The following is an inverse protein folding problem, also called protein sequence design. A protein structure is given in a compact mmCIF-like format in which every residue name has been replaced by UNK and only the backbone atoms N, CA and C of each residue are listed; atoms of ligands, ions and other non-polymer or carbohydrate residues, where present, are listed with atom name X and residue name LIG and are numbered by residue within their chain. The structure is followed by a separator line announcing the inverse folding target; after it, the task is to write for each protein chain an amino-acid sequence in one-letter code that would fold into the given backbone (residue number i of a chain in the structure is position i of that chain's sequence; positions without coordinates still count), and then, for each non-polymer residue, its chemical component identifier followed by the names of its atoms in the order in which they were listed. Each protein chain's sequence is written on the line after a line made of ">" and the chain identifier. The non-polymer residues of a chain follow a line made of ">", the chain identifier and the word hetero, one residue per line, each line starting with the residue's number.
data_IF_075015231653
#
_entry.id   IF_075015231653
#
_cell.length_a   1.000
_cell.length_b   1.000
_cell.length_c   1.000
_cell.angle_alpha   90.00
_cell.angle_beta   90.00
_cell.angle_gamma   90.00
#
_symmetry.space_group_name_H-M   'P 1'
#
loop_
_entity.id
_entity.type
_entity.pdbx_description
1 polymer ?
#
# COMPACT_ATOMS: atom_id res chain seq x y z
N UNK A 1 -29.22 -0.26 -18.40
CA UNK A 1 -29.29 0.14 -17.03
C UNK A 1 -29.39 1.97 -16.89
N UNK A 2 -30.50 2.31 -16.00
CA UNK A 2 -30.49 3.56 -15.36
C UNK A 2 -29.23 4.11 -14.22
N UNK A 3 -28.72 4.51 -14.37
CA UNK A 3 -27.36 5.12 -13.06
C UNK A 3 -27.75 5.89 -12.11
N UNK A 4 -29.18 5.66 -11.65
CA UNK A 4 -29.90 6.27 -10.83
C UNK A 4 -28.95 6.50 -9.55
N UNK A 5 -28.35 5.63 -8.91
CA UNK A 5 -27.84 5.87 -7.80
C UNK A 5 -26.88 6.68 -7.83
N UNK A 6 -26.09 7.11 -8.80
CA UNK A 6 -24.62 8.20 -9.04
C UNK A 6 -25.80 9.91 -8.67
N UNK A 7 -26.70 9.95 -8.33
CA UNK A 7 -28.21 11.20 -8.03
C UNK A 7 -27.53 12.01 -9.83
N UNK A 8 -27.20 13.60 -9.17
CA UNK A 8 -27.04 14.48 -10.19
C UNK A 8 -25.86 13.79 -11.45
N UNK A 9 -25.42 13.08 -10.99
CA UNK A 9 -24.18 12.04 -11.88
C UNK A 9 -25.06 11.37 -12.77
N UNK A 10 -25.71 11.20 -12.62
CA UNK A 10 -26.33 9.86 -13.37
C UNK A 10 -26.11 10.32 -15.00
N UNK A 11 -26.14 11.35 -15.76
CA UNK A 11 -25.32 11.40 -17.21
C UNK A 11 -24.24 11.15 -17.10
N UNK A 12 -23.23 11.05 -16.38
CA UNK A 12 -22.22 10.72 -16.22
C UNK A 12 -21.91 9.78 -17.55
N UNK A 13 -22.20 8.64 -17.26
CA UNK A 13 -22.34 7.26 -17.83
C UNK A 13 -22.47 6.86 -19.66
N UNK A 14 -23.84 8.49 -19.60
CA UNK A 14 -24.04 8.17 -21.21
C UNK A 14 -23.14 9.08 -21.79
N UNK A 15 -22.60 10.00 -21.35
CA UNK A 15 -21.49 11.03 -21.59
C UNK A 15 -20.08 10.35 -22.14
N UNK A 16 -19.78 9.55 -20.60
CA UNK A 16 -18.41 9.01 -20.97
C UNK A 16 -18.77 8.38 -22.09
N UNK A 17 -19.80 7.28 -22.29
CA UNK A 17 -19.74 6.25 -23.92
C UNK A 17 -20.38 7.29 -25.44
N UNK A 18 -20.64 8.47 -25.24
CA UNK A 18 -20.32 9.40 -25.97
C UNK A 18 -19.51 9.63 -26.62
N UNK A 19 -17.97 9.45 -26.20
CA UNK A 19 -16.88 10.08 -26.34
C UNK A 19 -15.89 8.94 -26.95
N UNK A 20 -16.26 7.67 -26.43
CA UNK A 20 -15.72 6.17 -26.74
C UNK A 20 -16.31 5.00 -26.04
N UNK A 21 -15.61 4.01 -26.70
CA UNK A 21 -15.55 2.47 -26.00
C UNK A 21 -15.71 2.46 -24.39
N UNK A 22 -16.34 2.80 -23.09
CA UNK A 22 -15.55 2.42 -21.86
C UNK A 22 -15.25 1.18 -21.94
N UNK A 23 -14.11 0.95 -20.98
CA UNK A 23 -13.28 -0.38 -20.56
C UNK A 23 -12.82 -1.59 -21.87
N UNK A 24 -12.67 -1.42 -22.64
CA UNK A 24 -12.05 -2.03 -23.79
C UNK A 24 -11.73 -3.50 -23.05
N UNK A 25 -12.44 -4.40 -23.11
CA UNK A 25 -12.23 -5.73 -22.69
C UNK A 25 -10.72 -6.14 -23.27
N UNK A 26 -9.83 -5.98 -22.61
CA UNK A 26 -7.89 -6.80 -22.95
C UNK A 26 -7.98 -8.13 -22.02
N UNK A 27 -8.16 -9.16 -23.21
CA UNK A 27 -7.71 -10.88 -23.25
C UNK A 27 -6.34 -10.51 -22.13
N UNK A 28 -6.51 -10.85 -21.10
CA UNK A 28 -5.49 -11.44 -20.45
C UNK A 28 -4.34 -11.71 -20.84
N UNK A 29 -2.54 -11.05 -20.90
CA UNK A 29 -1.80 -11.83 -21.61
C UNK A 29 -0.81 -10.31 -22.25
N UNK A 30 -0.08 -10.54 -22.63
CA UNK A 30 1.39 -9.72 -22.79
C UNK A 30 0.95 -8.04 -23.47
N UNK A 31 -0.60 -8.30 -24.10
CA UNK A 31 -1.04 -6.67 -24.92
C UNK A 31 -1.59 -6.33 -23.70
N UNK A 32 -2.44 -6.60 -23.02
CA UNK A 32 -3.07 -6.47 -21.96
C UNK A 32 -2.11 -5.41 -20.68
N UNK A 33 -1.10 -5.79 -20.53
CA UNK A 33 0.27 -6.15 -19.64
C UNK A 33 0.78 -4.63 -20.63
N UNK A 34 1.29 -4.34 -21.71
CA UNK A 34 1.60 -3.36 -22.45
C UNK A 34 0.56 -2.07 -22.11
N UNK A 35 -0.53 -2.19 -22.74
CA UNK A 35 -1.73 -1.48 -22.26
C UNK A 35 -1.66 -0.94 -21.01
N UNK A 36 -1.54 -1.71 -20.30
CA UNK A 36 -1.67 -1.47 -18.55
C UNK A 36 -0.63 -0.46 -18.52
N UNK A 37 0.56 -1.13 -18.76
CA UNK A 37 2.07 0.14 -18.57
C UNK A 37 1.80 1.28 -19.51
N UNK A 38 1.50 1.18 -20.58
CA UNK A 38 1.47 2.65 -21.31
C UNK A 38 0.68 3.57 -20.86
N UNK A 39 -0.49 3.07 -20.07
CA UNK A 39 -1.47 4.00 -19.08
C UNK A 39 -0.88 4.59 -17.93
N UNK A 40 0.12 3.53 -17.40
CA UNK A 40 0.41 3.81 -16.12
C UNK A 40 1.68 5.09 -16.37
N UNK A 41 2.10 5.05 -17.66
CA UNK A 41 3.53 6.36 -18.05
C UNK A 41 4.95 6.22 -17.66
N UNK A 42 5.08 4.99 -16.66
CA UNK A 42 6.24 5.16 -15.95
C UNK A 42 7.06 3.77 -15.56
N UNK A 43 7.63 3.41 -16.50
CA UNK A 43 8.11 1.80 -16.77
C UNK A 43 8.89 1.23 -18.14
N UNK A 44 9.59 2.52 -18.43
CA UNK A 44 10.53 2.79 -19.72
C UNK A 44 11.63 2.30 -19.00
N UNK A 45 12.07 2.42 -17.74
CA UNK A 45 13.23 2.07 -16.80
C UNK A 45 13.04 0.90 -15.66
N UNK A 46 14.19 -0.01 -15.59
CA UNK A 46 14.54 -0.97 -14.61
C UNK A 46 13.81 -0.65 -13.15
N UNK A 47 12.66 -1.64 -13.48
CA UNK A 47 11.54 -1.45 -11.74
C UNK A 47 12.11 -2.18 -10.72
N UNK A 48 13.54 -1.53 -10.42
CA UNK A 48 14.05 -2.49 -9.31
C UNK A 48 14.22 -1.62 -8.33
N UNK A 49 13.99 -1.99 -7.15
CA UNK A 49 13.93 -0.89 -6.02
C UNK A 49 15.89 -0.42 -5.54
N UNK A 50 16.08 0.56 -5.23
CA UNK A 50 17.40 1.36 -4.61
C UNK A 50 18.05 1.13 -3.51
N UNK A 51 19.50 1.06 -3.14
CA UNK A 51 19.15 0.79 -2.25
C UNK A 51 18.90 0.22 -1.21
N UNK A 52 18.27 -1.07 -1.51
CA UNK A 52 17.66 -1.80 0.14
C UNK A 52 18.73 -2.16 1.28
N UNK A 53 18.01 -1.88 2.06
CA UNK A 53 18.67 -1.93 3.58
C UNK A 53 17.59 -3.07 4.21
N UNK A 54 18.24 -3.34 5.53
CA UNK A 54 17.58 -4.28 6.39
C UNK A 54 18.40 -3.49 7.89
N UNK A 55 17.49 -2.96 8.37
CA UNK A 55 17.80 -1.40 9.72
C UNK A 55 17.88 -2.09 11.05
N UNK A 56 16.92 -3.46 11.19
CA UNK A 56 16.26 -3.51 12.79
C UNK A 56 15.78 -4.86 11.89
N UNK A 57 15.84 -6.06 13.42
CA UNK A 57 15.21 -7.06 13.39
C UNK A 57 14.98 -7.39 14.44
N UNK A 58 13.67 -8.18 14.43
CA UNK A 58 12.96 -8.13 16.44
C UNK A 58 12.20 -9.48 16.09
N UNK A 59 11.76 -10.09 17.25
CA UNK A 59 10.49 -11.40 17.75
C UNK A 59 9.64 -10.63 18.26
N UNK A 60 8.66 -11.15 18.25
CA UNK A 60 7.60 -10.67 18.51
C UNK A 60 6.41 -12.00 18.47
N UNK A 61 5.90 -12.20 20.02
CA UNK A 61 4.56 -13.35 19.88
C UNK A 61 4.90 -14.54 18.96
N UNK A 62 6.09 -15.10 18.52
CA UNK A 62 6.32 -16.19 17.87
C UNK A 62 6.65 -15.67 16.50
N UNK A 63 6.65 -14.67 15.75
CA UNK A 63 7.19 -13.71 14.59
C UNK A 63 8.45 -12.69 14.60
N UNK A 64 9.49 -13.16 13.69
CA UNK A 64 10.60 -12.72 13.47
C UNK A 64 10.08 -11.65 12.37
N UNK A 65 10.64 -10.14 12.89
CA UNK A 65 10.10 -9.26 11.73
C UNK A 65 11.47 -8.77 11.49
N UNK A 66 11.43 -8.30 10.07
CA UNK A 66 13.16 -6.91 9.56
C UNK A 66 12.26 -5.76 9.17
N UNK A 67 12.82 -5.00 9.84
CA UNK A 67 12.48 -3.57 9.12
C UNK A 67 13.33 -3.06 7.70
N UNK A 68 13.00 -2.85 6.51
CA UNK A 68 13.38 -2.77 5.43
C UNK A 68 13.30 -1.40 5.42
N UNK A 69 14.28 -0.68 4.16
CA UNK A 69 14.19 0.63 3.56
C UNK A 69 14.82 0.36 2.20
N UNK A 70 13.92 1.51 1.14
CA UNK A 70 14.59 1.16 0.08
C UNK A 70 13.93 2.35 -0.93
N UNK A 71 14.76 2.99 -1.86
CA UNK A 71 14.23 4.08 -2.69
C UNK A 71 13.61 3.59 -3.94
N UNK A 72 12.19 4.05 -4.11
CA UNK A 72 11.84 4.07 -5.85
C UNK A 72 12.52 4.63 -6.68
N UNK A 73 13.29 5.89 -6.57
CA UNK A 73 13.66 6.54 -7.44
C UNK A 73 13.57 8.04 -7.04
N UNK A 74 12.33 8.50 -6.43
CA UNK A 74 11.74 9.99 -6.03
C UNK A 74 10.94 9.64 -4.74
N UNK A 75 11.14 11.23 -4.23
CA UNK A 75 10.64 11.15 -2.44
C UNK A 75 11.06 10.64 -1.42
N UNK A 76 10.25 10.31 -0.29
CA UNK A 76 11.35 9.88 0.77
C UNK A 76 11.55 8.56 0.44
N UNK A 77 12.36 7.74 1.44
CA UNK A 77 12.13 6.47 1.44
C UNK A 77 11.10 5.43 1.52
N UNK A 78 11.07 4.34 1.17
CA UNK A 78 10.06 3.09 1.67
C UNK A 78 10.17 2.90 2.38
N UNK A 79 9.16 2.36 3.85
CA UNK A 79 9.84 2.01 4.91
C UNK A 79 8.61 0.49 4.61
N UNK A 80 9.30 -0.12 5.00
CA UNK A 80 8.71 -1.50 4.98
C UNK A 80 8.83 -2.38 6.27
N UNK A 81 7.92 -3.57 6.44
CA UNK A 81 8.10 -4.84 7.48
C UNK A 81 8.04 -5.82 6.71
N UNK A 82 9.20 -7.31 7.02
CA UNK A 82 8.90 -8.44 6.29
C UNK A 82 9.21 -9.22 7.84
N UNK A 83 8.39 -10.30 7.56
CA UNK A 83 7.82 -10.83 8.30
C UNK A 83 7.99 -12.23 8.31
N UNK A 84 8.04 -13.11 8.82
CA UNK A 84 8.14 -15.08 9.02
C UNK A 84 7.27 -15.21 10.58
N UNK A 85 7.14 -16.76 10.29
CA UNK A 85 7.10 -17.49 11.78
C UNK A 85 8.48 -17.32 12.37
N UNK A 86 8.96 -17.49 13.85
CA UNK A 86 10.04 -17.79 14.38
C UNK A 86 10.54 -19.04 14.25
N UNK A 87 11.33 -19.29 13.90
CA UNK A 87 12.41 -20.41 13.51
C UNK A 87 11.55 -21.12 12.33
N UNK A 88 11.22 -20.73 11.24
CA UNK A 88 10.98 -21.07 10.17
C UNK A 88 12.75 -21.38 9.05
N UNK A 89 12.43 -22.44 8.73
CA UNK A 89 14.04 -22.49 8.00
C UNK A 89 13.65 -22.79 6.51
N UNK A 90 12.27 -23.31 6.49
CA UNK A 90 11.84 -23.67 4.98
C UNK A 90 11.18 -22.57 3.87
N UNK A 91 11.29 -22.73 2.80
CA UNK A 91 10.70 -22.00 1.72
C UNK A 91 9.18 -21.32 2.28
N UNK A 92 8.79 -20.43 2.61
CA UNK A 92 7.36 -20.08 2.88
C UNK A 92 6.49 -19.75 1.84
N UNK A 93 5.01 -19.71 1.51
CA UNK A 93 4.34 -18.91 0.80
C UNK A 93 4.35 -17.41 0.67
N UNK A 94 4.93 -16.71 0.22
CA UNK A 94 4.85 -15.08 0.25
C UNK A 94 3.66 -14.11 -0.23
N UNK A 95 3.63 -13.53 0.79
CA UNK A 95 2.34 -12.41 -0.07
C UNK A 95 2.88 -11.01 0.37
N UNK A 96 2.72 -10.09 -0.70
CA UNK A 96 2.84 -8.61 -0.76
C UNK A 96 1.78 -7.90 -0.21
N UNK A 97 2.00 -7.33 1.04
CA UNK A 97 0.73 -6.99 1.60
C UNK A 97 0.52 -4.90 1.32
N UNK A 98 -0.80 -5.08 1.22
CA UNK A 98 -0.85 -3.92 0.47
C UNK A 98 -1.76 -2.98 1.44
N UNK A 99 -1.64 -1.85 2.07
CA UNK A 99 -2.81 -1.09 2.83
C UNK A 99 -3.74 -0.56 2.53
N UNK A 100 -4.81 0.00 2.52
CA UNK A 100 -6.20 1.26 1.58
C UNK A 100 -5.84 2.32 1.77
N UNK A 101 -5.99 3.16 1.05
CA UNK A 101 -6.46 4.62 1.10
C UNK A 101 -6.78 4.95 2.23
N UNK A 102 -7.80 4.65 3.30
CA UNK A 102 -8.35 4.77 4.32
C UNK A 102 -8.55 6.11 4.62
N UNK A 103 -8.73 7.08 4.23
CA UNK A 103 -8.70 8.56 4.72
C UNK A 103 -7.50 9.13 5.22
N UNK A 104 -6.83 8.50 6.62
CA UNK A 104 -5.94 8.50 7.29
C UNK A 104 -4.76 8.07 6.61
N UNK A 105 -3.68 9.50 6.29
CA UNK A 105 -2.40 9.24 5.67
C UNK A 105 -1.46 9.31 6.42
N UNK A 106 -1.39 9.42 8.10
CA UNK A 106 -0.50 9.49 8.50
C UNK A 106 0.63 8.03 8.95
N UNK A 107 -0.21 6.79 8.91
CA UNK A 107 -0.20 5.58 8.89
C UNK A 107 -0.25 4.85 7.16
N UNK A 108 0.96 3.80 7.15
CA UNK A 108 0.97 2.66 5.69
C UNK A 108 0.76 1.65 6.24
N UNK A 109 2.20 0.76 6.54
CA UNK A 109 1.82 -0.59 6.97
C UNK A 109 1.33 -0.90 8.45
N UNK A 110 1.43 0.31 8.84
CA UNK A 110 0.53 -0.16 10.54
C UNK A 110 -0.65 -0.12 10.43
N UNK A 111 -1.65 0.32 9.78
CA UNK A 111 -3.02 0.00 9.46
C UNK A 111 -3.32 -1.02 9.19
N UNK A 112 -2.24 -2.21 8.60
CA UNK A 112 -2.73 -3.85 8.84
C UNK A 112 -1.54 -4.88 9.36
N UNK A 113 -0.51 -4.30 9.86
CA UNK A 113 0.55 -4.91 10.45
C UNK A 113 1.24 -4.29 11.92
N UNK A 114 1.61 -4.72 13.02
CA UNK A 114 1.59 -4.70 14.17
C UNK A 114 3.61 -4.71 13.99
N UNK A 115 4.16 -3.82 14.40
CA UNK A 115 5.77 -3.52 14.27
C UNK A 115 6.04 -4.10 15.72
N UNK A 116 7.35 -3.92 15.84
CA UNK A 116 8.27 -4.19 16.63
C UNK A 116 7.61 -3.36 18.25
N UNK A 117 7.02 -2.02 17.89
CA UNK A 117 6.39 -1.43 19.18
C UNK A 117 5.12 -1.64 19.38
N UNK A 118 4.77 -0.59 20.92
CA UNK A 118 3.35 -0.77 21.16
C UNK A 118 2.46 -0.42 20.19
N UNK A 119 1.49 -0.75 20.55
CA UNK A 119 0.37 -0.37 19.55
C UNK A 119 -0.32 0.37 19.72
N UNK A 120 -0.46 2.22 19.08
CA UNK A 120 -0.83 3.38 20.04
C UNK A 120 -2.17 3.43 20.10
N UNK A 121 -3.12 4.27 20.34
CA UNK A 121 -4.45 3.99 21.16
C UNK A 121 -5.17 4.09 19.18
N UNK A 122 -4.60 4.65 18.68
CA UNK A 122 -5.23 5.29 17.08
C UNK A 122 -4.97 4.34 16.40
N UNK A 123 -4.12 2.88 16.23
CA UNK A 123 -3.93 2.06 15.77
C UNK A 123 -4.81 1.11 16.16
N UNK A 124 -5.21 0.89 17.78
CA UNK A 124 -6.52 -0.17 17.75
C UNK A 124 -7.55 0.28 17.82
N UNK A 125 -7.94 1.81 17.76
CA UNK A 125 -9.61 2.30 17.02
C UNK A 125 -9.60 1.91 15.68
N UNK A 126 -8.19 2.68 14.78
CA UNK A 126 -8.41 1.79 13.12
C UNK A 126 -8.46 0.32 13.12
N UNK A 127 -7.81 -0.65 13.89
CA UNK A 127 -8.02 -2.27 13.82
C UNK A 127 -9.51 -2.75 14.36
N UNK A 128 -10.00 -2.02 15.56
CA UNK A 128 -11.64 -2.33 15.59
C UNK A 128 -12.46 -1.78 14.77
N UNK A 129 -12.51 -0.75 13.94
CA UNK A 129 -13.00 -0.32 13.06
C UNK A 129 -12.62 -0.95 11.59
N UNK A 130 -11.74 -1.40 11.20
CA UNK A 130 -11.64 -2.06 10.17
C UNK A 130 -10.66 -3.17 10.26
N UNK A 131 -11.13 -4.15 9.34
CA UNK A 131 -10.26 -5.53 9.22
C UNK A 131 -10.64 -6.35 10.06
N UNK A 132 -11.84 -5.88 11.11
CA UNK A 132 -12.10 -6.97 11.82
C UNK A 132 -11.12 -6.97 13.51
N UNK A 133 -10.82 -6.22 13.88
CA UNK A 133 -10.11 -5.93 15.02
C UNK A 133 -8.95 -6.42 15.17
N UNK A 134 -8.50 -6.57 14.42
CA UNK A 134 -6.57 -7.25 14.16
C UNK A 134 -5.86 -6.52 12.91
N UNK A 135 -4.53 -6.97 13.44
CA UNK A 135 -3.46 -6.57 12.49
C UNK A 135 -3.29 -7.73 11.11
N UNK A 136 -4.51 -7.76 10.50
CA UNK A 136 -4.36 -9.36 9.15
C UNK A 136 -2.97 -9.83 8.68
N UNK A 137 -1.85 -8.80 8.69
CA UNK A 137 -0.28 -9.02 8.17
C UNK A 137 -0.21 -10.24 9.44
N UNK A 138 -0.03 -9.92 10.53
CA UNK A 138 0.83 -11.02 11.64
C UNK A 138 -0.53 -11.91 11.69
N UNK A 139 -1.64 -12.25 11.64
CA UNK A 139 -2.66 -13.36 11.44
C UNK A 139 -2.01 -14.31 10.06
N UNK A 140 -1.41 -13.55 8.98
CA UNK A 140 -0.90 -14.20 8.17
C UNK A 140 0.13 -15.03 8.31
N UNK A 141 1.46 -14.46 9.10
CA UNK A 141 2.33 -14.62 9.42
C UNK A 141 2.46 -15.84 10.55
N UNK A 142 1.98 -15.60 11.16
CA UNK A 142 0.98 -17.12 12.60
C UNK A 142 0.43 -18.54 11.56
N UNK A 143 -0.08 -18.55 10.20
CA UNK A 143 -0.80 -19.22 9.26
C UNK A 143 0.24 -19.71 8.31
N UNK A 144 1.91 -19.32 8.44
CA UNK A 144 2.85 -19.88 7.97
C UNK A 144 3.12 -19.24 6.18
N UNK A 145 2.38 -17.97 6.81
CA UNK A 145 2.87 -17.13 5.37
C UNK A 145 4.41 -16.28 5.65
N UNK A 146 5.13 -16.08 4.64
CA UNK A 146 6.19 -14.90 5.16
C UNK A 146 5.22 -13.80 4.34
N UNK A 147 5.36 -12.47 4.87
CA UNK A 147 4.99 -11.86 4.20
C UNK A 147 5.83 -10.09 3.94
N UNK A 148 6.05 -9.62 2.89
CA UNK A 148 6.19 -7.72 2.98
C UNK A 148 5.24 -7.02 2.72
N UNK A 149 5.11 -6.14 3.73
CA UNK A 149 4.22 -5.43 4.13
C UNK A 149 5.07 -3.59 3.81
N UNK A 150 4.96 -2.76 3.60
CA UNK A 150 5.13 -1.98 2.42
C UNK A 150 4.52 -0.32 2.75
N UNK A 151 4.95 0.89 3.26
CA UNK A 151 4.04 1.95 2.90
C UNK A 151 4.04 2.40 1.54
N UNK A 152 2.67 3.08 0.87
CA UNK A 152 2.66 3.51 -0.47
C UNK A 152 2.67 5.07 -0.40
N UNK A 153 2.82 5.52 -1.76
CA UNK A 153 2.87 6.80 -2.33
C UNK A 153 2.02 7.64 -1.52
N UNK A 154 2.08 8.07 -0.59
CA UNK A 154 1.71 9.47 0.58
C UNK A 154 1.31 9.30 1.57
N UNK A 155 1.44 7.53 1.82
CA UNK A 155 0.97 7.10 3.29
C UNK A 155 2.59 6.83 3.83
N UNK A 156 2.66 6.94 5.13
CA UNK A 156 3.44 5.99 6.06
C UNK A 156 4.90 7.16 6.53
N UNK A 157 6.02 6.09 6.00
CA UNK A 157 7.17 6.95 5.44
C UNK A 157 6.96 7.47 4.31
N UNK A 158 6.39 7.32 3.68
CA UNK A 158 6.03 8.01 2.18
C UNK A 158 5.70 9.37 1.75
N UNK A 159 4.30 9.90 3.16
CA UNK A 159 3.69 11.34 3.46
C UNK A 159 4.63 12.29 3.28
N UNK A 160 3.17 13.43 3.50
CA UNK A 160 3.96 14.34 2.81
C UNK A 160 4.39 14.95 4.26
N UNK A 161 5.67 15.47 4.23
CA UNK A 161 6.16 15.89 5.36
C UNK A 161 5.18 17.44 5.98
N UNK A 162 4.54 17.40 7.27
CA UNK A 162 3.61 18.27 7.55
C UNK A 162 3.93 20.04 7.40
N UNK A 163 5.47 20.38 7.16
CA UNK A 163 5.94 21.71 6.77
C UNK A 163 5.78 21.96 5.47
N UNK A 164 5.74 20.62 4.78
CA UNK A 164 5.27 20.70 2.93
C UNK A 164 4.14 21.23 3.01
N UNK A 165 2.97 20.62 3.76
CA UNK A 165 1.52 21.07 3.62
C UNK A 165 1.06 22.49 3.99
N UNK A 166 1.96 22.45 5.42
CA UNK A 166 2.04 24.54 5.52
C UNK A 166 2.17 25.44 4.53
N UNK A 167 3.65 25.16 3.64
CA UNK A 167 3.99 25.84 3.14
C UNK A 167 2.58 25.88 1.69
N UNK A 168 2.28 25.06 1.98
CA UNK A 168 1.07 24.65 -0.09
C UNK A 168 -0.12 25.62 0.61
N UNK A 169 -0.29 25.61 1.78
CA UNK A 169 -1.44 26.25 2.28
C UNK A 169 -1.07 28.03 2.13
N UNK A 170 0.01 28.04 2.55
CA UNK A 170 0.27 30.10 2.96
C UNK A 170 0.83 30.14 1.84
N UNK A 171 0.94 29.17 0.15
CA UNK A 171 1.89 30.01 -0.90
C UNK A 171 0.93 31.28 -1.12
N UNK A 172 1.77 32.68 -0.90
CA UNK A 172 1.21 33.57 -1.78
C UNK A 172 1.65 33.40 -3.13
N UNK A 173 0.61 34.08 -3.35
CA UNK A 173 0.12 33.92 -5.50
C UNK A 173 1.56 35.11 -5.94
#
# INVERSE_FOLDING_TARGET
>A
MTYSHLGIYSNLVEEARRQGPLYPTARPGPETVHKAREVLGFFDQPELPREVQINARWEKDGLTGEEMYWSVGYGPRTQAWFFRPSGAREPLPAVLALHDHGGFKYYGKEKIAEGPNAISGIQQEWFDGAYGGRAWVNALVRRGYTVLVHDTFLWGSRKFPVETMEQGLHGEG
#
